data_IF_441440325995
#
_entry.id   IF_441440325995
#
_cell.length_a   1.000
_cell.length_b   1.000
_cell.length_c   1.000
_cell.angle_alpha   90.00
_cell.angle_beta   90.00
_cell.angle_gamma   90.00
#
_symmetry.space_group_name_H-M   'P 1'
#
loop_
_entity.id
_entity.type
_entity.pdbx_description
1 polymer ?
#
# COMPACT_ATOMS: atom_id res chain seq x y z
N UNK A 1 11.64 -5.38 21.19
CA UNK A 1 12.64 -4.87 20.46
C UNK A 1 13.15 -5.96 20.19
N UNK A 2 12.49 -6.10 18.56
CA UNK A 2 13.20 -7.36 17.96
C UNK A 2 14.29 -6.52 17.71
N UNK A 3 15.63 -7.38 17.79
CA UNK A 3 16.87 -6.96 17.20
C UNK A 3 16.89 -6.81 15.43
N UNK A 4 17.70 -5.20 14.87
CA UNK A 4 17.54 -5.08 13.91
C UNK A 4 18.20 -6.08 13.08
N UNK A 5 19.24 -6.84 13.59
CA UNK A 5 20.09 -8.30 13.19
C UNK A 5 18.99 -8.97 12.46
N UNK A 6 17.67 -9.26 12.80
CA UNK A 6 17.18 -10.16 12.43
C UNK A 6 16.37 -9.91 10.71
N UNK A 7 15.96 -8.42 10.22
CA UNK A 7 15.85 -8.13 9.60
C UNK A 7 16.60 -7.72 8.06
N UNK A 8 17.81 -8.03 8.51
CA UNK A 8 19.06 -8.04 7.74
C UNK A 8 19.80 -9.25 6.82
N UNK A 9 18.94 -10.28 7.75
CA UNK A 9 19.42 -11.57 6.97
C UNK A 9 18.43 -12.15 5.87
N UNK A 10 17.73 -11.36 5.84
CA UNK A 10 16.57 -11.84 4.47
C UNK A 10 16.91 -10.07 3.23
N UNK A 11 16.51 -10.06 2.11
CA UNK A 11 16.17 -9.24 1.63
C UNK A 11 15.46 -8.14 1.27
N UNK A 12 15.97 -7.32 1.20
CA UNK A 12 14.78 -5.85 1.60
C UNK A 12 13.69 -5.93 0.75
N UNK A 13 13.47 -6.62 -0.25
CA UNK A 13 12.44 -6.80 -1.24
C UNK A 13 11.71 -8.31 -0.56
N UNK A 14 11.97 -8.78 0.16
CA UNK A 14 11.36 -10.30 0.77
C UNK A 14 9.89 -9.10 2.14
N UNK A 15 11.42 -8.45 2.57
CA UNK A 15 10.50 -7.60 3.61
C UNK A 15 9.49 -6.59 3.55
N UNK A 16 9.73 -6.28 2.16
CA UNK A 16 8.68 -5.36 1.82
C UNK A 16 7.68 -6.36 1.56
N UNK A 17 7.58 -7.60 0.97
CA UNK A 17 6.46 -8.49 0.52
C UNK A 17 5.20 -8.72 1.88
N UNK A 18 6.27 -9.29 2.89
CA UNK A 18 5.95 -9.31 4.14
C UNK A 18 4.96 -8.17 4.69
N UNK A 19 5.50 -6.82 4.93
CA UNK A 19 5.11 -5.83 5.13
C UNK A 19 3.59 -5.76 4.69
N UNK A 20 3.29 -5.81 3.25
CA UNK A 20 2.54 -5.38 2.27
C UNK A 20 1.28 -6.57 2.27
N UNK A 21 1.67 -8.23 2.62
CA UNK A 21 0.96 -9.67 3.10
C UNK A 21 -0.01 -9.09 4.64
N UNK A 22 0.82 -8.80 5.14
CA UNK A 22 0.19 -8.23 6.39
C UNK A 22 -0.39 -7.04 6.64
N UNK A 23 -0.14 -6.05 6.34
CA UNK A 23 -1.08 -4.61 6.14
C UNK A 23 -2.49 -5.20 4.93
N UNK A 24 -2.41 -6.13 4.47
CA UNK A 24 -3.56 -6.51 3.84
C UNK A 24 -4.16 -7.54 4.50
N UNK A 25 -3.97 -8.03 5.80
CA UNK A 25 -4.98 -9.07 6.55
C UNK A 25 -5.35 -8.33 7.93
N UNK A 26 -4.44 -6.78 8.12
CA UNK A 26 -4.65 -6.20 9.24
C UNK A 26 -5.96 -5.38 9.30
N UNK A 27 -6.60 -5.22 7.83
CA UNK A 27 -7.98 -4.76 7.87
C UNK A 27 -8.96 -5.94 8.02
N UNK A 28 -8.46 -7.21 7.43
CA UNK A 28 -9.43 -8.80 7.98
C UNK A 28 -9.22 -8.80 8.97
N UNK A 29 -8.56 -9.34 9.76
CA UNK A 29 -8.11 -9.84 11.08
C UNK A 29 -7.04 -9.11 11.76
N UNK A 30 -7.41 -7.90 12.46
CA UNK A 30 -6.43 -7.35 13.17
C UNK A 30 -5.82 -8.51 14.31
N UNK A 31 -6.93 -8.61 15.47
CA UNK A 31 -6.66 -9.72 16.25
C UNK A 31 -5.59 -10.42 15.86
N UNK A 32 -5.61 -10.75 15.28
CA UNK A 32 -4.26 -12.31 14.43
C UNK A 32 -2.67 -11.31 14.05
N UNK A 33 -3.14 -10.46 13.99
CA UNK A 33 -1.80 -9.59 13.74
C UNK A 33 -0.68 -9.18 15.15
N UNK A 34 0.48 -9.69 14.96
CA UNK A 34 1.46 -9.49 15.72
C UNK A 34 1.68 -7.84 15.86
N UNK A 35 1.59 -6.80 16.31
CA UNK A 35 1.26 -5.66 16.69
C UNK A 35 2.93 -4.98 16.54
N UNK A 36 3.56 -6.18 17.67
CA UNK A 36 4.93 -5.32 17.48
C UNK A 36 5.76 -5.77 16.98
N UNK A 37 5.60 -6.92 16.42
CA UNK A 37 6.15 -7.16 14.83
C UNK A 37 5.93 -7.12 13.59
N UNK A 38 4.95 -6.18 13.36
CA UNK A 38 4.19 -4.88 12.65
C UNK A 38 4.78 -3.75 12.74
N UNK A 39 5.14 -3.09 14.11
CA UNK A 39 5.59 -1.95 13.81
C UNK A 39 7.09 -1.79 13.99
N UNK A 40 7.63 -2.75 14.02
CA UNK A 40 9.19 -3.03 14.44
C UNK A 40 9.54 -3.12 13.22
N UNK A 41 8.98 -3.90 11.76
CA UNK A 41 9.03 -3.94 10.57
C UNK A 41 8.87 -2.84 9.84
N UNK A 42 7.78 -2.20 10.33
CA UNK A 42 7.30 -0.84 9.32
C UNK A 42 8.76 0.32 10.11
N UNK A 43 9.81 0.21 11.13
CA UNK A 43 10.07 1.10 11.66
C UNK A 43 11.70 0.77 10.66
N UNK A 44 11.85 -0.88 10.76
CA UNK A 44 13.14 -1.09 10.03
C UNK A 44 12.67 -0.34 8.53
N UNK A 45 11.41 -1.04 7.78
CA UNK A 45 11.24 -0.13 6.29
C UNK A 45 11.21 1.02 6.19
N UNK A 46 11.08 1.62 6.89
CA UNK A 46 10.40 3.47 7.17
C UNK A 46 12.37 3.92 7.31
N UNK A 47 12.98 3.41 7.82
CA UNK A 47 14.53 3.58 8.15
C UNK A 47 15.49 3.70 6.65
N UNK A 48 15.42 2.08 6.05
CA UNK A 48 15.56 2.18 4.49
C UNK A 48 15.04 2.90 3.72
N UNK A 49 14.08 3.22 3.35
CA UNK A 49 13.22 4.37 2.59
C UNK A 49 13.91 5.87 2.87
N UNK A 50 14.29 6.18 4.52
CA UNK A 50 15.07 7.48 4.83
C UNK A 50 15.93 7.39 4.42
N UNK A 51 16.98 6.44 4.25
CA UNK A 51 18.00 6.06 3.56
C UNK A 51 18.34 6.43 2.13
N UNK A 52 17.00 6.44 1.22
CA UNK A 52 17.74 6.69 0.06
C UNK A 52 17.03 8.00 -0.11
N UNK A 53 16.17 8.84 0.76
CA UNK A 53 15.98 10.34 0.48
C UNK A 53 14.51 10.26 0.15
N UNK A 54 13.66 8.96 0.82
CA UNK A 54 12.02 8.89 0.11
C UNK A 54 11.53 8.91 1.56
N UNK A 55 10.32 9.80 1.46
CA UNK A 55 9.68 10.08 2.72
C UNK A 55 8.20 9.09 2.94
N UNK A 56 8.52 8.59 4.31
CA UNK A 56 7.41 6.80 4.18
C UNK A 56 6.17 7.54 5.02
N UNK A 57 6.39 9.14 5.16
CA UNK A 57 4.78 9.67 5.76
C UNK A 57 4.22 10.10 4.88
N UNK A 58 4.18 10.51 3.06
CA UNK A 58 3.61 10.20 1.98
C UNK A 58 3.00 8.71 1.75
N UNK A 59 1.89 8.64 1.78
CA UNK A 59 1.19 7.38 1.52
C UNK A 59 1.48 6.79 0.24
N UNK A 60 1.12 8.22 -0.61
CA UNK A 60 1.57 6.99 -2.26
C UNK A 60 3.33 6.99 -2.24
N UNK A 61 3.88 7.32 -1.72
CA UNK A 61 5.10 7.64 -1.97
C UNK A 61 5.68 6.27 -1.19
N UNK A 62 5.29 6.24 0.04
CA UNK A 62 5.73 4.66 0.73
C UNK A 62 4.68 3.22 0.16
N UNK A 63 3.56 3.66 -0.47
CA UNK A 63 2.76 2.67 -1.13
C UNK A 63 3.89 1.95 -2.61
N UNK A 64 3.90 3.04 -3.45
CA UNK A 64 5.07 3.21 -4.40
C UNK A 64 6.00 2.44 -4.34
N UNK A 65 6.82 2.85 -2.91
CA UNK A 65 8.26 2.29 -2.82
C UNK A 65 8.08 0.76 -2.42
N UNK A 66 7.28 0.72 -1.58
CA UNK A 66 6.72 -0.88 -1.47
C UNK A 66 6.77 -2.13 -2.48
N UNK A 67 6.04 -1.34 -3.51
CA UNK A 67 5.67 -1.91 -5.11
C UNK A 67 6.44 -2.52 -5.62
N UNK A 68 7.56 -0.94 -5.61
CA UNK A 68 8.19 -0.86 -6.62
C UNK A 68 9.51 -1.97 -6.26
N UNK A 69 9.62 -3.13 -6.85
CA UNK A 69 10.75 -4.16 -6.56
C UNK A 69 11.96 -4.41 -7.92
N UNK A 70 11.90 -3.94 -8.94
CA UNK A 70 12.53 -3.17 -9.63
C UNK A 70 12.48 -1.92 -10.53
N UNK A 71 12.98 -0.77 -10.48
CA UNK A 71 12.84 0.29 -11.53
C UNK A 71 11.52 -0.10 -12.51
N UNK A 72 10.03 0.31 -12.13
CA UNK A 72 9.03 0.45 -13.17
C UNK A 72 8.35 2.11 -13.06
N UNK A 73 9.11 2.67 -13.84
CA UNK A 73 8.70 3.87 -15.04
C UNK A 73 7.26 3.56 -15.56
N UNK A 74 6.10 3.54 -14.35
CA UNK A 74 4.67 3.69 -14.29
C UNK A 74 4.55 4.44 -13.19
N UNK A 75 4.76 5.69 -12.91
CA UNK A 75 3.72 6.30 -12.09
C UNK A 75 2.73 5.64 -12.63
N UNK A 76 2.18 5.25 -11.01
CA UNK A 76 0.18 5.37 -10.93
C UNK A 76 -0.23 6.48 -10.62
N UNK A 77 0.16 7.19 -12.28
CA UNK A 77 -0.85 8.17 -12.63
C UNK A 77 -2.30 7.68 -12.62
N UNK A 78 -2.98 7.74 -11.11
CA UNK A 78 -4.34 7.63 -11.30
C UNK A 78 -4.78 8.31 -12.50
N UNK A 79 -4.74 8.61 -13.76
CA UNK A 79 -5.50 8.08 -14.39
C UNK A 79 -6.73 7.97 -14.25
N UNK A 80 -7.80 8.48 -13.34
CA UNK A 80 -8.95 8.99 -13.75
C UNK A 80 -9.58 7.12 -14.76
N UNK A 81 -9.91 6.61 -14.22
CA UNK A 81 -10.84 5.73 -14.44
C UNK A 81 -12.12 6.12 -14.30
N UNK A 82 -12.21 7.53 -14.76
CA UNK A 82 -14.09 7.55 -15.26
C UNK A 82 -14.57 6.34 -16.13
N UNK A 83 -15.27 5.82 -15.85
CA UNK A 83 -15.39 4.27 -16.19
C UNK A 83 -16.27 4.68 -17.97
N UNK A 84 -16.29 4.60 -18.96
CA UNK A 84 -16.41 5.36 -20.36
C UNK A 84 -18.05 4.76 -20.39
N UNK A 85 -18.75 4.17 -19.36
CA UNK A 85 -20.00 3.82 -19.52
C UNK A 85 -21.24 4.70 -19.02
N UNK A 86 -20.52 6.15 -18.95
CA UNK A 86 -21.79 7.01 -18.61
C UNK A 86 -21.63 8.32 -19.79
N UNK A 87 -21.78 7.52 -21.34
CA UNK A 87 -22.28 8.49 -22.23
C UNK A 87 -23.25 7.40 -22.61
N UNK A 88 -24.59 6.93 -22.22
CA UNK A 88 -25.75 6.40 -22.70
C UNK A 88 -26.81 5.63 -21.90
N UNK A 89 -27.01 5.74 -20.69
CA UNK A 89 -28.07 5.86 -19.79
C UNK A 89 -28.64 7.27 -19.85
N UNK A 90 -29.66 7.36 -20.70
CA UNK A 90 -30.87 8.33 -20.50
C UNK A 90 -31.82 7.15 -19.61
N UNK A 91 -31.75 7.84 -18.47
CA UNK A 91 -33.08 7.37 -16.93
C UNK A 91 -34.25 7.68 -18.15
N UNK A 92 -35.03 6.40 -17.66
CA UNK A 92 -36.50 7.08 -18.09
C UNK A 92 -37.25 7.70 -16.66
N UNK A 93 -37.81 8.21 -17.39
CA UNK A 93 -38.50 9.71 -15.94
C UNK A 93 -39.20 8.77 -15.33
N UNK A 94 -39.10 8.87 -14.02
CA UNK A 94 -40.04 8.65 -12.62
C UNK A 94 -41.25 9.69 -13.14
N UNK A 95 -42.78 9.30 -13.59
CA UNK A 95 -43.39 9.89 -13.76
C UNK A 95 -44.01 9.55 -12.02
N UNK A 96 -43.66 10.36 -11.60
CA UNK A 96 -44.67 10.63 -10.20
C UNK A 96 -45.77 11.72 -10.48
N UNK A 97 -46.99 11.07 -10.53
CA UNK A 97 -48.20 11.87 -10.23
C UNK A 97 -49.24 10.97 -9.80
N UNK A 98 -49.32 11.54 -9.12
CA UNK A 98 -50.79 11.47 -7.92
C UNK A 98 -51.85 11.40 -8.29
#
# INVERSE_FOLDING_TARGET
MINDACFEQYNLKEWKLVYLQLLSKSTAAPDLLDIDFFNDLQIYLQGKAETIGLDPLHHDTWINWLNNTKNCGVSAQLVDRIPENIKGAILPEIQDTI
#
